data_IF_031021579061
#
_entry.id   IF_031021579061
#
_cell.length_a   1.000
_cell.length_b   1.000
_cell.length_c   1.000
_cell.angle_alpha   90.00
_cell.angle_beta   90.00
_cell.angle_gamma   90.00
#
_symmetry.space_group_name_H-M   'P 1'
#
loop_
_entity.id
_entity.type
_entity.pdbx_description
1 polymer ?
#
# COMPACT_ATOMS: atom_id res chain seq x y z
N UNK A 1 19.21 1.89 5.20
CA UNK A 1 20.41 2.42 4.43
C UNK A 1 19.75 2.56 3.31
N UNK A 2 19.61 1.66 2.34
CA UNK A 2 19.94 1.88 0.69
C UNK A 2 19.15 2.78 -0.02
N UNK A 3 17.71 3.05 0.53
CA UNK A 3 16.59 4.28 0.65
C UNK A 3 17.02 5.58 0.88
N UNK A 4 18.11 5.81 1.27
CA UNK A 4 18.47 7.10 2.33
C UNK A 4 19.29 7.97 0.99
N UNK A 5 20.13 7.72 -0.10
CA UNK A 5 20.11 8.26 -0.88
C UNK A 5 19.33 8.84 -2.17
N UNK A 6 18.43 7.92 -1.98
CA UNK A 6 17.32 8.15 -3.02
C UNK A 6 16.48 9.60 -2.61
N UNK A 7 15.99 9.20 -1.33
CA UNK A 7 15.30 10.27 -0.21
C UNK A 7 15.74 11.39 -0.33
N UNK A 8 17.37 11.61 -0.12
CA UNK A 8 18.21 12.80 -0.47
C UNK A 8 17.76 13.24 -1.58
N UNK A 9 18.04 12.48 -2.57
CA UNK A 9 18.15 13.25 -4.07
C UNK A 9 16.11 13.58 -4.22
N UNK A 10 15.66 13.46 -3.96
CA UNK A 10 14.07 13.38 -4.25
C UNK A 10 14.07 14.96 -3.64
N UNK A 11 14.35 14.73 -2.17
CA UNK A 11 14.59 16.22 -1.15
C UNK A 11 15.22 17.27 -1.70
N UNK A 12 16.40 17.22 -2.41
CA UNK A 12 17.02 17.88 -3.52
C UNK A 12 16.33 18.51 -4.48
N UNK A 13 15.80 17.95 -5.61
CA UNK A 13 14.65 18.33 -6.29
C UNK A 13 13.34 19.28 -5.79
N UNK A 14 12.93 18.73 -4.73
CA UNK A 14 12.46 19.67 -4.15
C UNK A 14 12.97 20.96 -3.76
N UNK A 15 13.92 21.73 -4.04
CA UNK A 15 14.71 22.82 -4.00
C UNK A 15 14.33 23.62 -2.76
N UNK A 16 14.32 22.70 -1.29
CA UNK A 16 13.83 23.19 0.08
C UNK A 16 15.18 24.13 0.20
N UNK A 17 15.51 24.65 1.15
CA UNK A 17 16.29 25.37 2.14
C UNK A 17 17.20 24.18 2.81
N UNK A 18 18.33 24.02 3.05
CA UNK A 18 19.12 23.27 3.81
C UNK A 18 18.68 22.93 4.69
N UNK A 19 18.51 24.24 5.97
CA UNK A 19 18.00 24.54 7.31
C UNK A 19 16.81 23.46 8.00
N UNK A 20 16.13 23.45 6.56
CA UNK A 20 14.46 22.02 6.54
C UNK A 20 15.51 21.05 6.48
N UNK A 21 16.03 20.66 5.84
CA UNK A 21 16.49 18.70 5.28
C UNK A 21 16.59 18.17 6.59
N UNK A 22 16.44 19.04 8.02
CA UNK A 22 16.36 17.84 9.33
C UNK A 22 14.95 17.18 9.39
N UNK A 23 14.10 18.26 8.52
CA UNK A 23 12.47 18.29 9.51
C UNK A 23 12.15 17.54 8.25
N UNK A 24 12.60 17.94 6.86
CA UNK A 24 12.29 16.90 5.91
C UNK A 24 12.75 15.60 5.76
N UNK A 25 13.54 14.75 6.49
CA UNK A 25 14.03 13.44 6.81
C UNK A 25 13.37 13.22 7.82
N UNK A 26 12.69 13.98 8.59
CA UNK A 26 11.74 13.30 9.72
C UNK A 26 10.47 13.26 8.76
N UNK A 27 10.29 14.48 7.93
CA UNK A 27 8.52 13.77 7.35
C UNK A 27 8.82 12.57 6.62
N UNK A 28 9.77 12.64 6.11
CA UNK A 28 10.13 11.28 5.23
C UNK A 28 9.93 10.02 6.00
N UNK A 29 10.72 9.76 6.91
CA UNK A 29 10.69 8.86 7.94
C UNK A 29 9.43 8.77 8.32
N UNK A 30 8.83 9.32 8.97
CA UNK A 30 7.77 9.04 9.89
C UNK A 30 6.13 9.40 9.19
N UNK A 31 6.17 10.20 7.96
CA UNK A 31 4.91 10.31 7.26
C UNK A 31 4.99 9.86 5.40
N UNK A 32 5.90 10.19 5.19
CA UNK A 32 5.74 10.00 3.34
C UNK A 32 6.37 8.77 3.10
N UNK A 33 7.34 8.37 3.70
CA UNK A 33 8.07 7.35 3.66
C UNK A 33 9.76 7.47 2.62
N UNK A 34 10.68 6.95 2.83
CA UNK A 34 11.75 7.26 1.92
C UNK A 34 11.38 7.61 0.90
N UNK A 35 10.85 6.33 0.55
CA UNK A 35 10.22 5.88 -1.00
C UNK A 35 8.89 5.84 -1.08
N UNK A 36 8.64 6.00 -3.09
CA UNK A 36 6.89 6.13 -2.56
C UNK A 36 6.37 4.87 -2.04
N UNK A 37 6.78 3.67 -2.12
CA UNK A 37 6.39 2.54 -1.25
C UNK A 37 6.29 2.33 0.51
N UNK A 38 6.92 3.26 0.70
CA UNK A 38 7.61 2.73 2.27
C UNK A 38 7.10 3.69 2.99
N UNK A 39 6.18 4.37 2.47
CA UNK A 39 4.87 5.19 3.41
C UNK A 39 4.04 4.49 4.20
N UNK A 40 3.79 2.84 4.08
CA UNK A 40 3.82 2.13 4.62
C UNK A 40 3.76 1.70 5.97
N UNK A 41 5.08 2.03 5.86
CA UNK A 41 6.32 1.50 7.41
C UNK A 41 5.17 3.11 8.45
N UNK A 42 5.79 3.48 8.72
CA UNK A 42 5.34 4.69 9.75
C UNK A 42 3.70 4.96 9.63
N UNK A 43 2.81 5.14 8.89
CA UNK A 43 1.25 4.59 8.55
C UNK A 43 0.71 3.34 9.19
N UNK A 44 1.08 2.06 9.09
CA UNK A 44 1.38 0.97 9.89
C UNK A 44 1.41 1.33 11.52
N UNK A 45 2.72 1.57 11.63
CA UNK A 45 3.24 1.91 13.26
C UNK A 45 1.57 2.89 13.90
N UNK A 46 1.49 4.15 13.00
CA UNK A 46 0.36 4.68 13.51
C UNK A 46 -0.80 4.19 13.69
N UNK A 47 -1.02 3.50 12.67
CA UNK A 47 -2.42 2.86 12.44
C UNK A 47 -2.63 1.97 13.45
N UNK A 48 -1.47 0.96 13.76
CA UNK A 48 -1.84 0.16 15.05
C UNK A 48 -2.05 0.55 15.95
N UNK A 49 -1.34 1.95 16.58
CA UNK A 49 -1.46 2.56 17.48
C UNK A 49 -2.66 2.95 17.71
N UNK A 50 -3.22 3.58 17.21
CA UNK A 50 -4.68 4.16 16.59
C UNK A 50 -5.54 3.52 17.20
N UNK A 51 -5.69 2.01 16.68
CA UNK A 51 -6.43 0.86 16.24
C UNK A 51 -6.81 0.61 17.70
N UNK A 52 -5.33 0.22 18.18
CA UNK A 52 -5.11 -0.60 19.89
C UNK A 52 -5.78 0.14 20.41
N UNK A 53 -5.68 1.60 20.29
CA UNK A 53 -6.38 2.77 21.28
C UNK A 53 -7.71 2.40 21.40
N UNK A 54 -8.27 3.13 20.39
CA UNK A 54 -9.46 2.87 19.79
C UNK A 54 -10.30 1.36 20.03
N UNK A 55 -9.86 0.40 19.87
CA UNK A 55 -10.43 -0.65 20.25
C UNK A 55 -10.75 -1.34 21.52
N UNK A 56 -9.47 -0.59 22.47
CA UNK A 56 -9.94 -0.88 23.94
C UNK A 56 -10.75 0.08 24.79
N UNK A 57 -10.61 1.57 24.14
CA UNK A 57 -12.05 2.39 24.57
C UNK A 57 -13.26 2.63 24.15
N UNK A 58 -13.25 2.49 23.23
CA UNK A 58 -14.71 2.18 22.32
C UNK A 58 -15.16 0.61 22.23
N UNK A 59 -14.96 -0.06 22.30
CA UNK A 59 -14.77 -1.54 21.54
C UNK A 59 -14.93 -1.72 20.19
N UNK A 60 -15.40 -2.97 19.86
CA UNK A 60 -14.97 -3.04 18.46
C UNK A 60 -16.09 -2.45 17.67
N UNK A 61 -17.28 -2.52 17.67
CA UNK A 61 -18.38 -1.46 17.09
C UNK A 61 -17.90 -0.26 16.29
N UNK A 62 -18.08 0.64 17.72
CA UNK A 62 -17.95 2.10 17.95
C UNK A 62 -16.09 2.02 17.12
N UNK A 63 -15.33 1.81 16.89
CA UNK A 63 -13.78 1.63 16.52
C UNK A 63 -14.50 1.29 15.17
N UNK A 64 -14.92 0.52 14.81
CA UNK A 64 -14.98 -0.19 13.50
C UNK A 64 -15.95 1.45 12.32
N UNK A 65 -16.73 1.67 13.11
CA UNK A 65 -17.82 2.81 12.49
C UNK A 65 -17.00 4.27 12.25
N UNK A 66 -15.92 4.51 13.43
CA UNK A 66 -15.06 5.47 13.69
C UNK A 66 -13.84 5.66 12.24
N UNK A 67 -13.54 4.38 12.26
CA UNK A 67 -12.52 4.00 11.46
C UNK A 67 -13.28 3.91 9.63
N UNK A 68 -14.20 3.77 9.49
CA UNK A 68 -15.04 3.94 8.20
C UNK A 68 -15.22 5.09 7.93
N UNK A 69 -15.52 5.99 9.05
CA UNK A 69 -15.65 7.50 8.67
C UNK A 69 -14.53 7.99 8.39
N UNK A 70 -13.20 8.07 8.72
CA UNK A 70 -11.75 8.04 8.84
C UNK A 70 -11.58 7.63 7.48
N UNK A 71 -12.03 6.32 6.42
CA UNK A 71 -11.56 5.67 5.15
C UNK A 71 -12.12 7.03 4.12
N UNK A 72 -14.01 7.10 4.84
CA UNK A 72 -14.27 7.76 3.78
C UNK A 72 -13.85 9.46 3.43
N UNK A 73 -13.48 10.06 4.76
CA UNK A 73 -12.72 10.95 4.88
C UNK A 73 -11.52 11.30 3.61
N UNK A 74 -10.81 9.82 3.68
CA UNK A 74 -9.68 9.98 3.01
C UNK A 74 -9.56 9.76 1.89
N UNK A 75 -11.21 8.52 1.84
CA UNK A 75 -11.58 8.49 -0.29
C UNK A 75 -12.15 9.62 -0.80
N UNK A 76 -12.09 10.79 -0.22
CA UNK A 76 -12.77 12.03 -0.76
C UNK A 76 -11.45 12.05 -1.85
N UNK A 77 -9.92 12.03 -2.00
CA UNK A 77 -9.09 11.51 -2.35
C UNK A 77 -9.33 11.24 -4.06
N UNK A 78 -10.22 10.18 -3.94
CA UNK A 78 -10.12 9.27 -4.94
C UNK A 78 -11.66 9.12 -5.48
N UNK A 79 -12.84 9.55 -5.06
CA UNK A 79 -13.92 10.19 -5.07
C UNK A 79 -14.00 12.10 -6.09
N UNK A 80 -13.05 12.64 -5.55
CA UNK A 80 -13.03 13.86 -5.44
C UNK A 80 -13.87 14.32 -6.92
N UNK A 81 -13.97 13.58 -7.91
CA UNK A 81 -14.12 14.03 -9.79
C UNK A 81 -15.94 13.72 -9.31
N UNK A 82 -15.85 12.66 -8.26
CA UNK A 82 -17.98 12.43 -8.59
C UNK A 82 -18.77 13.47 -7.19
N UNK A 83 -18.13 14.50 -6.98
CA UNK A 83 -18.78 15.17 -5.51
C UNK A 83 -18.55 17.00 -6.52
N UNK A 84 -20.04 17.04 -5.92
CA UNK A 84 -19.79 18.37 -5.95
C UNK A 84 -19.40 19.30 -5.26
N UNK A 85 -18.90 20.64 -5.64
CA UNK A 85 -18.54 21.53 -4.52
C UNK A 85 -18.83 21.51 -3.68
N UNK A 86 -18.32 21.51 -2.35
CA UNK A 86 -19.41 21.67 -0.99
C UNK A 86 -18.44 21.72 0.10
N UNK A 87 -18.71 22.07 1.00
CA UNK A 87 -17.89 22.19 2.39
C UNK A 87 -17.07 20.95 2.29
N UNK A 88 -17.54 19.85 1.89
CA UNK A 88 -16.48 18.67 2.21
C UNK A 88 -15.18 18.82 1.47
N UNK A 89 -15.69 18.91 -0.24
CA UNK A 89 -14.36 19.05 -1.04
C UNK A 89 -13.59 20.33 -0.89
N UNK A 90 -13.63 21.18 0.01
CA UNK A 90 -13.52 22.29 0.18
C UNK A 90 -12.30 22.27 1.30
N UNK A 91 -12.80 21.18 2.48
CA UNK A 91 -11.82 20.64 3.42
C UNK A 91 -10.87 19.88 3.22
N UNK A 92 -11.21 19.03 1.64
CA UNK A 92 -10.16 17.99 1.82
C UNK A 92 -9.12 18.91 0.67
N UNK A 93 -9.47 19.72 -0.07
CA UNK A 93 -8.40 20.70 -0.93
C UNK A 93 -7.42 21.47 0.10
N UNK A 94 -8.07 22.19 1.09
CA UNK A 94 -7.29 22.71 2.28
C UNK A 94 -6.34 21.22 2.81
N UNK A 95 -6.49 20.27 3.10
CA UNK A 95 -5.80 19.27 3.68
C UNK A 95 -4.84 18.98 3.10
N UNK A 96 -5.24 18.63 1.52
CA UNK A 96 -4.37 18.52 0.71
C UNK A 96 -3.17 19.32 0.30
N UNK A 97 -3.16 20.72 0.19
CA UNK A 97 -2.49 21.38 0.16
C UNK A 97 -1.57 21.30 1.88
N UNK A 98 -1.79 20.58 2.50
CA UNK A 98 -0.49 20.70 3.81
C UNK A 98 -0.02 19.25 4.06
N UNK A 99 -0.62 18.39 3.69
CA UNK A 99 -0.54 16.51 4.06
C UNK A 99 -0.26 15.72 2.48
N UNK A 100 -0.50 16.34 1.36
CA UNK A 100 0.17 16.28 0.16
C UNK A 100 -1.47 14.82 -0.33
N UNK A 101 -1.27 13.78 0.48
CA UNK A 101 -2.23 13.01 0.06
C UNK A 101 -2.90 12.51 1.30
N UNK A 102 -4.39 11.55 1.20
CA UNK A 102 -5.10 10.68 2.59
C UNK A 102 -4.41 9.79 2.88
N UNK A 103 -3.51 9.31 1.86
CA UNK A 103 -2.84 8.04 2.01
C UNK A 103 -2.18 7.89 2.86
N UNK A 104 -2.47 7.68 4.19
CA UNK A 104 -1.63 8.28 5.49
C UNK A 104 -1.89 7.06 6.46
N UNK A 105 -1.44 6.72 7.90
CA UNK A 105 -1.58 6.15 9.12
C UNK A 105 -3.27 6.26 9.44
N UNK A 106 -3.75 7.68 9.42
CA UNK A 106 -4.92 8.22 10.12
C UNK A 106 -6.26 7.72 9.30
N UNK A 107 -5.99 8.08 7.87
CA UNK A 107 -7.21 7.53 6.72
C UNK A 107 -6.99 6.51 6.31
N UNK A 108 -6.15 5.64 5.85
CA UNK A 108 -5.95 4.58 4.79
C UNK A 108 -5.97 2.99 5.98
N UNK A 109 -4.59 3.19 6.76
CA UNK A 109 -4.22 2.11 7.40
C UNK A 109 -4.91 1.46 8.47
N UNK A 110 -6.21 2.06 8.62
CA UNK A 110 -6.32 1.81 10.57
C UNK A 110 -7.52 0.54 10.07
N UNK A 111 -8.35 0.69 9.41
CA UNK A 111 -9.37 0.22 8.57
C UNK A 111 -8.96 -1.21 8.70
N UNK A 112 -8.03 -1.08 7.80
CA UNK A 112 -7.06 -2.72 7.32
C UNK A 112 -6.76 -3.81 8.48
N UNK A 113 -6.13 -2.66 9.34
CA UNK A 113 -5.36 -3.34 10.76
C UNK A 113 -6.91 -3.60 11.59
N UNK A 114 -7.97 -3.70 11.65
CA UNK A 114 -9.00 -3.34 12.29
C UNK A 114 -9.84 -4.70 11.76
N UNK A 115 -9.65 -4.77 10.79
CA UNK A 115 -9.56 -6.29 9.82
C UNK A 115 -9.06 -7.39 10.20
N UNK A 116 -7.84 -7.13 10.66
CA UNK A 116 -6.61 -8.24 11.41
C UNK A 116 -7.44 -8.84 12.69
N UNK A 117 -7.81 -7.68 13.72
CA UNK A 117 -8.47 -7.98 14.89
C UNK A 117 -9.75 -8.71 14.79
N UNK A 118 -10.51 -8.11 13.66
CA UNK A 118 -11.80 -9.00 13.70
C UNK A 118 -11.89 -10.23 13.17
N UNK A 119 -10.92 -10.42 12.10
CA UNK A 119 -10.68 -12.16 12.04
C UNK A 119 -10.14 -12.93 12.74
N UNK A 120 -9.35 -12.15 14.20
CA UNK A 120 -8.80 -12.90 14.76
C UNK A 120 -9.92 -13.05 15.96
N UNK A 121 -10.61 -12.29 16.19
CA UNK A 121 -11.78 -12.79 17.13
C UNK A 121 -13.10 -13.64 16.50
N UNK A 122 -13.39 -12.89 15.54
CA UNK A 122 -14.75 -13.58 14.82
C UNK A 122 -14.21 -14.47 13.87
N UNK A 123 -13.55 -14.84 12.99
CA UNK A 123 -13.38 -15.54 11.84
C UNK A 123 -14.20 -17.35 12.23
N UNK A 124 -14.02 -17.30 13.37
CA UNK A 124 -15.31 -18.50 12.96
C UNK A 124 -16.79 -18.58 13.14
N UNK A 125 -16.98 -16.97 12.81
CA UNK A 125 -18.26 -17.25 11.90
C UNK A 125 -18.93 -18.10 10.73
N UNK A 126 -20.26 -18.13 10.72
CA UNK A 126 -20.89 -19.08 9.49
C UNK A 126 -20.62 -18.59 8.21
N UNK A 127 -20.62 -16.90 8.24
CA UNK A 127 -20.28 -16.21 6.88
C UNK A 127 -18.33 -16.63 6.40
N UNK A 128 -17.71 -16.63 7.33
CA UNK A 128 -16.24 -17.04 7.08
C UNK A 128 -16.00 -18.44 6.85
N UNK A 129 -16.90 -19.18 7.33
CA UNK A 129 -16.81 -20.49 7.25
C UNK A 129 -17.07 -21.08 5.80
N UNK A 130 -18.75 -21.10 5.39
CA UNK A 130 -19.39 -21.23 4.50
C UNK A 130 -19.31 -20.39 2.96
N UNK A 131 -19.04 -21.03 2.12
CA UNK A 131 -19.00 -19.93 0.63
C UNK A 131 -18.27 -19.24 -0.02
N UNK A 132 -16.83 -19.28 1.29
CA UNK A 132 -15.96 -18.33 1.26
C UNK A 132 -15.20 -18.18 -0.04
N UNK A 133 -15.09 -18.82 -1.28
CA UNK A 133 -14.61 -18.43 -2.32
C UNK A 133 -15.89 -17.90 -3.10
N UNK A 134 -17.21 -17.78 -2.78
CA UNK A 134 -18.15 -17.11 -3.61
C UNK A 134 -18.08 -15.29 -3.23
N UNK A 135 -18.27 -15.31 -1.50
CA UNK A 135 -17.78 -14.24 -0.83
C UNK A 135 -16.32 -13.21 -1.41
N UNK A 136 -15.43 -14.10 -1.73
CA UNK A 136 -14.25 -12.97 -2.26
C UNK A 136 -14.74 -12.95 -3.48
N UNK A 137 -15.48 -14.03 -4.08
CA UNK A 137 -15.69 -13.83 -6.02
C UNK A 137 -16.54 -12.60 -6.03
N UNK A 138 -17.43 -12.32 -5.07
CA UNK A 138 -18.60 -11.24 -5.30
C UNK A 138 -17.67 -10.24 -4.79
N UNK A 139 -16.67 -9.95 -3.98
CA UNK A 139 -16.09 -8.90 -3.64
C UNK A 139 -15.18 -8.61 -4.40
N UNK A 140 -14.47 -9.44 -5.36
CA UNK A 140 -13.66 -8.93 -6.19
C UNK A 140 -14.30 -8.61 -7.44
N UNK A 141 -15.58 -9.05 -7.60
CA UNK A 141 -16.24 -8.70 -8.58
C UNK A 141 -16.97 -6.88 -8.46
N UNK A 142 -16.92 -6.62 -7.08
CA UNK A 142 -17.66 -5.45 -6.58
C UNK A 142 -16.21 -4.14 -6.29
N UNK A 143 -14.52 -5.09 -6.20
CA UNK A 143 -13.48 -4.00 -6.59
C UNK A 143 -13.63 -3.83 -8.06
N UNK A 144 -13.75 -4.60 -9.10
CA UNK A 144 -13.45 -4.59 -10.20
C UNK A 144 -14.58 -3.56 -11.02
N UNK A 145 -15.76 -3.54 -10.29
CA UNK A 145 -16.56 -2.57 -10.68
C UNK A 145 -16.31 -1.25 -10.48
N UNK A 146 -15.52 -1.31 -9.16
CA UNK A 146 -15.39 0.12 -8.62
C UNK A 146 -14.07 0.64 -9.10
N UNK A 147 -13.16 -0.03 -9.24
CA UNK A 147 -12.05 0.36 -9.94
C UNK A 147 -12.26 0.39 -10.96
N UNK A 148 -13.22 0.51 -12.54
CA UNK A 148 -13.47 0.93 -13.80
C UNK A 148 -14.57 1.93 -13.44
N UNK A 149 -15.54 2.52 -12.57
CA UNK A 149 -15.79 3.63 -12.05
C UNK A 149 -14.65 4.51 -11.97
N UNK A 150 -13.89 4.46 -11.01
CA UNK A 150 -12.55 5.35 -10.46
C UNK A 150 -11.94 6.16 -11.92
N UNK A 151 -12.04 4.91 -13.10
CA UNK A 151 -10.75 4.91 -13.87
C UNK A 151 -11.79 5.62 -14.98
N UNK A 152 -13.25 5.49 -14.92
CA UNK A 152 -14.14 6.48 -15.94
C UNK A 152 -14.15 7.80 -15.86
N UNK A 153 -13.69 8.19 -14.20
CA UNK A 153 -14.13 9.61 -14.00
C UNK A 153 -13.02 9.66 -12.39
N UNK A 154 -11.96 9.73 -13.22
CA UNK A 154 -10.50 10.12 -12.28
C UNK A 154 -10.66 11.00 -11.10
N UNK A 155 -10.50 10.82 -9.83
CA UNK A 155 -10.39 12.00 -9.18
C UNK A 155 -9.31 12.19 -8.72
N UNK A 156 -8.59 12.83 -7.26
CA UNK A 156 -6.81 13.51 -7.70
C UNK A 156 -6.41 12.40 -7.44
N UNK A 157 -6.36 11.23 -6.39
CA UNK A 157 -5.47 9.78 -6.55
C UNK A 157 -6.30 8.61 -6.21
N UNK A 158 -5.69 7.44 -6.88
CA UNK A 158 -6.57 6.96 -6.74
C UNK A 158 -6.10 5.24 -5.51
N UNK A 159 -5.94 5.98 -4.38
CA UNK A 159 -5.48 5.26 -3.28
C UNK A 159 -6.62 4.93 -2.70
N UNK A 160 -7.98 5.02 -2.50
CA UNK A 160 -9.06 4.40 -1.67
C UNK A 160 -10.36 3.81 -2.56
N UNK A 161 -10.65 2.63 -1.89
CA UNK A 161 -11.61 1.69 -2.71
C UNK A 161 -12.68 1.17 -1.74
N UNK A 162 -13.67 1.43 -1.45
CA UNK A 162 -14.56 0.91 -0.73
C UNK A 162 -14.99 -0.56 -0.30
N UNK A 163 -14.88 -1.04 -1.89
CA UNK A 163 -15.13 -2.37 -1.98
C UNK A 163 -13.47 -3.43 -2.01
N UNK A 164 -12.42 -2.43 -1.60
CA UNK A 164 -11.48 -3.35 -1.09
C UNK A 164 -11.33 -3.95 0.37
N UNK A 165 -11.80 -2.88 1.50
CA UNK A 165 -12.63 -3.49 2.86
C UNK A 165 -12.99 -4.61 2.48
N UNK A 166 -14.14 -4.85 1.75
CA UNK A 166 -14.81 -6.54 2.39
C UNK A 166 -13.76 -7.37 1.38
N UNK A 167 -13.12 -7.41 0.06
CA UNK A 167 -12.26 -7.88 -0.55
C UNK A 167 -11.16 -8.23 0.10
N UNK A 168 -10.34 -7.38 0.73
CA UNK A 168 -9.21 -7.91 1.86
C UNK A 168 -9.95 -8.97 3.32
N UNK A 169 -10.69 -8.33 3.64
CA UNK A 169 -11.39 -9.41 5.12
C UNK A 169 -11.38 -10.76 3.98
N UNK A 170 -11.95 -11.25 3.04
CA UNK A 170 -12.58 -12.42 2.42
C UNK A 170 -10.79 -13.04 1.80
N UNK A 171 -9.95 -12.09 1.42
CA UNK A 171 -9.04 -12.54 0.70
C UNK A 171 -8.31 -13.68 1.92
N UNK A 172 -7.71 -12.57 3.23
CA UNK A 172 -7.31 -12.70 3.85
C UNK A 172 -7.53 -14.40 5.11
N UNK A 173 -8.93 -13.93 5.28
CA UNK A 173 -9.99 -15.54 5.43
C UNK A 173 -9.72 -16.92 4.82
N UNK A 174 -9.99 -16.46 3.17
CA UNK A 174 -9.73 -17.61 2.02
C UNK A 174 -8.13 -18.30 2.51
N UNK A 175 -7.39 -17.19 2.87
CA UNK A 175 -5.87 -17.52 2.83
C UNK A 175 -5.31 -18.01 3.57
N UNK A 176 -5.74 -17.78 4.61
CA UNK A 176 -5.87 -18.69 6.48
C UNK A 176 -6.52 -19.73 6.85
N UNK A 177 -7.57 -20.10 5.68
CA UNK A 177 -8.29 -21.46 6.07
C UNK A 177 -7.79 -22.54 4.46
N UNK A 178 -7.12 -22.03 3.75
CA UNK A 178 -6.47 -23.12 2.52
C UNK A 178 -5.46 -23.80 2.94
N UNK A 179 -6.06 -25.56 3.41
CA UNK A 179 -5.22 -25.97 3.49
C UNK A 179 -4.10 -26.86 2.55
N UNK A 180 -4.16 -26.80 1.51
CA UNK A 180 -3.13 -27.26 0.71
C UNK A 180 -1.49 -26.51 0.77
N UNK A 181 -1.87 -24.95 1.18
CA UNK A 181 -0.23 -23.84 1.31
C UNK A 181 0.20 -24.66 2.52
N UNK A 182 -0.61 -25.66 3.34
CA UNK A 182 0.65 -25.73 4.45
C UNK A 182 1.54 -26.63 4.14
N UNK A 183 1.57 -27.82 3.14
CA UNK A 183 2.19 -28.81 3.06
C UNK A 183 3.60 -28.54 2.17
N UNK A 184 3.70 -27.57 1.58
CA UNK A 184 4.84 -26.70 0.62
C UNK A 184 5.57 -25.79 1.26
N UNK A 185 6.64 -26.08 0.94
CA UNK A 185 7.74 -25.00 1.91
C UNK A 185 7.90 -23.66 0.45
N UNK A 186 7.07 -22.89 0.92
CA UNK A 186 6.91 -21.63 0.77
C UNK A 186 8.11 -20.26 1.25
N UNK A 187 9.02 -20.85 1.30
CA UNK A 187 10.01 -20.24 2.51
C UNK A 187 10.99 -19.01 1.06
N UNK A 188 10.92 -20.00 0.09
CA UNK A 188 11.78 -19.18 -1.48
C UNK A 188 10.69 -18.04 -1.42
N UNK A 189 9.44 -18.31 -1.93
CA UNK A 189 8.33 -17.18 -3.11
C UNK A 189 8.13 -16.15 -1.35
N UNK A 190 8.28 -16.14 -0.13
CA UNK A 190 8.48 -15.35 0.76
C UNK A 190 9.18 -14.26 0.80
N UNK A 191 10.70 -15.33 0.73
CA UNK A 191 12.40 -14.19 0.38
C UNK A 191 12.01 -13.07 -1.00
N UNK A 192 11.14 -14.55 -1.92
CA UNK A 192 10.95 -13.55 -3.15
C UNK A 192 10.09 -12.21 -2.82
N UNK A 193 8.95 -12.41 -2.58
CA UNK A 193 8.58 -11.04 -1.81
C UNK A 193 9.16 -10.01 -1.23
N UNK A 194 9.34 -10.31 -0.41
CA UNK A 194 10.09 -9.22 1.08
C UNK A 194 11.18 -8.87 0.06
N UNK A 195 11.63 -9.11 -0.64
CA UNK A 195 13.02 -8.56 -1.90
C UNK A 195 12.01 -7.64 -3.00
N UNK A 196 11.46 -8.78 -3.61
CA UNK A 196 10.59 -7.65 -4.77
C UNK A 196 9.88 -6.09 -4.10
N UNK A 197 9.37 -6.65 -3.33
CA UNK A 197 8.67 -5.26 -2.27
C UNK A 197 9.63 -4.56 -2.18
N UNK A 198 11.07 -4.48 -1.63
CA UNK A 198 11.63 -3.56 -1.57
C UNK A 198 12.67 -3.43 -2.90
N UNK A 199 13.22 -3.83 -3.55
CA UNK A 199 13.91 -3.87 -4.73
C UNK A 199 13.26 -3.27 -6.15
N UNK A 200 11.93 -3.51 -6.30
CA UNK A 200 11.30 -2.82 -7.56
C UNK A 200 11.46 -1.33 -8.00
N UNK A 201 11.18 -0.96 -7.05
CA UNK A 201 11.09 0.79 -7.60
C UNK A 201 12.67 1.16 -7.38
N UNK A 202 14.07 0.64 -7.07
CA UNK A 202 15.43 0.94 -7.62
C UNK A 202 15.26 0.24 -8.64
N UNK A 203 14.73 -0.51 -9.43
CA UNK A 203 14.67 -1.29 -10.76
C UNK A 203 13.53 -0.24 -12.04
N UNK A 204 12.74 0.38 -11.23
CA UNK A 204 11.86 1.21 -11.97
C UNK A 204 12.65 2.14 -12.35
N UNK A 205 13.47 3.05 -11.16
CA UNK A 205 13.91 4.37 -11.63
C UNK A 205 15.43 4.17 -12.71
N UNK A 206 15.70 3.04 -12.16
CA UNK A 206 16.48 2.59 -13.50
C UNK A 206 16.64 2.34 -14.95
N UNK A 207 15.63 1.90 -14.65
CA UNK A 207 14.80 1.05 -16.27
C UNK A 207 14.39 2.51 -16.79
N UNK A 208 13.67 3.49 -16.36
CA UNK A 208 13.59 4.40 -16.99
C UNK A 208 14.93 5.52 -17.35
N UNK A 209 15.84 5.73 -16.24
CA UNK A 209 16.99 6.02 -16.45
C UNK A 209 17.81 5.70 -17.40
N UNK A 210 17.47 4.28 -17.98
CA UNK A 210 18.68 3.54 -18.96
C UNK A 210 17.70 3.42 -20.45
N UNK A 211 16.24 4.12 -20.44
CA UNK A 211 16.07 4.26 -21.69
C UNK A 211 15.38 5.99 -22.31
N UNK A 212 16.11 7.12 -20.60
CA UNK A 212 15.52 7.88 -21.07
C UNK A 212 16.34 8.50 -22.70
N UNK A 213 17.24 7.94 -22.73
CA UNK A 213 18.28 8.64 -24.50
C UNK A 213 17.61 8.26 -25.53
N UNK A 214 16.53 7.02 -25.30
CA UNK A 214 15.70 6.48 -26.65
C UNK A 214 15.17 7.36 -26.86
N UNK A 215 14.38 7.50 -28.10
CA UNK A 215 13.18 8.39 -29.08
C UNK A 215 11.77 7.33 -28.76
N UNK A 216 11.58 7.23 -27.65
CA UNK A 216 10.65 6.01 -27.60
C UNK A 216 9.23 6.71 -27.02
N UNK A 217 8.08 6.18 -27.42
CA UNK A 217 6.88 6.67 -26.83
C UNK A 217 6.95 6.21 -25.54
N UNK A 218 6.30 6.81 -25.14
CA UNK A 218 5.66 6.78 -23.62
C UNK A 218 4.98 5.64 -23.23
N UNK A 219 4.39 4.66 -24.15
CA UNK A 219 3.97 3.58 -24.25
C UNK A 219 5.13 2.35 -24.06
N UNK A 220 5.46 2.58 -25.15
CA UNK A 220 7.11 1.54 -25.67
C UNK A 220 7.99 1.92 -24.00
N UNK A 221 8.07 2.96 -23.82
CA UNK A 221 8.94 3.46 -22.90
C UNK A 221 8.14 2.70 -21.42
N UNK A 222 7.27 3.12 -21.24
CA UNK A 222 6.70 2.30 -19.82
C UNK A 222 6.55 0.45 -20.26
N UNK A 223 6.35 0.09 -20.98
CA UNK A 223 6.83 -1.36 -21.97
C UNK A 223 7.84 -2.11 -21.21
N UNK A 224 8.92 -1.63 -21.64
CA UNK A 224 10.16 -1.68 -21.86
C UNK A 224 10.76 -1.66 -19.89
N UNK A 225 10.54 -0.16 -19.60
CA UNK A 225 10.51 -0.07 -18.29
C UNK A 225 9.56 -1.24 -17.36
N UNK A 226 8.52 -1.60 -17.66
CA UNK A 226 8.21 -2.82 -17.03
C UNK A 226 8.84 -4.11 -17.23
N UNK A 227 9.03 -4.40 -18.12
CA UNK A 227 9.59 -5.79 -18.37
C UNK A 227 11.39 -5.85 -17.79
N UNK A 228 12.35 -4.68 -18.07
CA UNK A 228 13.52 -4.36 -17.03
C UNK A 228 13.15 -4.70 -15.79
N UNK A 229 12.12 -3.91 -15.13
CA UNK A 229 11.88 -3.15 -13.77
C UNK A 229 11.27 -5.06 -13.26
N UNK A 230 10.88 -6.32 -13.90
CA UNK A 230 10.50 -7.33 -13.89
C UNK A 230 11.48 -8.20 -13.49
N UNK A 231 12.39 -8.03 -14.67
CA UNK A 231 13.83 -9.23 -14.79
C UNK A 231 14.63 -8.60 -13.44
N UNK A 232 14.98 -7.42 -13.64
CA UNK A 232 16.13 -6.87 -12.86
C UNK A 232 15.78 -7.42 -11.39
N UNK A 233 14.57 -7.21 -10.76
CA UNK A 233 14.33 -7.13 -9.44
C UNK A 233 14.36 -9.11 -9.22
N UNK A 234 13.86 -9.66 -10.54
CA UNK A 234 13.27 -10.94 -10.05
C UNK A 234 15.08 -11.46 -9.72
N UNK A 235 15.90 -11.32 -10.65
CA UNK A 235 17.67 -11.48 -11.31
C UNK A 235 18.39 -10.93 -9.38
N UNK A 236 18.37 -10.08 -9.25
CA UNK A 236 18.79 -9.48 -7.90
C UNK A 236 18.09 -10.39 -6.80
N UNK A 237 16.96 -10.42 -7.01
CA UNK A 237 16.25 -11.15 -5.78
C UNK A 237 16.83 -12.93 -5.58
N UNK A 238 17.10 -13.38 -6.75
CA UNK A 238 17.65 -14.64 -6.60
C UNK A 238 18.92 -14.84 -6.21
N UNK A 239 19.55 -14.01 -7.03
CA UNK A 239 21.06 -13.81 -6.37
C UNK A 239 21.44 -13.86 -4.87
N UNK A 240 20.51 -12.83 -4.42
CA UNK A 240 20.29 -12.37 -3.07
C UNK A 240 20.25 -13.49 -2.14
N UNK A 241 19.41 -14.19 -2.46
CA UNK A 241 18.67 -15.24 -2.02
C UNK A 241 20.09 -16.47 -2.00
N UNK A 242 20.26 -16.80 -2.81
CA UNK A 242 21.42 -18.21 -2.87
C UNK A 242 22.86 -17.39 -2.03
N UNK A 243 23.26 -15.92 -2.18
CA UNK A 243 24.38 -15.62 -1.70
C UNK A 243 23.95 -16.06 -0.19
N UNK A 244 22.53 -15.43 0.74
CA UNK A 244 22.38 -15.74 2.22
C UNK A 244 22.49 -17.10 2.29
N UNK A 245 22.06 -18.06 1.51
CA UNK A 245 21.79 -19.95 1.42
C UNK A 245 23.29 -19.87 2.05
N UNK A 246 24.53 -19.85 1.08
CA UNK A 246 25.58 -20.35 0.70
C UNK A 246 26.40 -19.39 2.18
N UNK A 247 25.86 -18.61 2.44
CA UNK A 247 26.13 -18.19 4.34
C UNK A 247 25.71 -18.60 5.20
N UNK A 248 25.06 -19.65 5.17
CA UNK A 248 24.51 -20.33 6.26
C UNK A 248 24.66 -21.48 6.43
N UNK A 249 25.51 -22.28 5.22
CA UNK A 249 25.58 -23.49 4.63
C UNK A 249 27.26 -23.31 5.48
N UNK A 250 28.55 -22.42 5.55
CA UNK A 250 29.61 -22.20 6.52
C UNK A 250 29.64 -22.16 7.46
N UNK A 251 28.43 -21.80 8.15
CA UNK A 251 28.63 -21.79 9.97
C UNK A 251 28.34 -22.98 10.27
#
# INVERSE_FOLDING_TARGET
MVYLPYALTYFQSLHLPFYLAPLAILAALLYIGMSYQLWYIPAFLLGLLLVHFLYRKLGPKKTFALLLILYALGAIETYHAYLSPSLLTDWYDAYAKLFFTSRNGLFYTPIFIYLGYFLADYGQIALFQKKRWLSLLLASLFLVGEGVLVYMRQGLDKNFFFALIPFTLFLFNWLLKTQWKREKNWRHLKDLSILYFFLHPIFIELSFFLLKSQQLTKWENGRWAFLLTIILTHLTSELVIRWRGKKTEKK
#
